data_IF_596156141321
#
_entry.id   IF_596156141321
#
_cell.length_a   1.000
_cell.length_b   1.000
_cell.length_c   1.000
_cell.angle_alpha   90.00
_cell.angle_beta   90.00
_cell.angle_gamma   90.00
#
_symmetry.space_group_name_H-M   'P 1'
#
loop_
_entity.id
_entity.type
_entity.pdbx_description
1 polymer ?
#
# COMPACT_ATOMS: atom_id res chain seq x y z
N UNK A 1 3.20 -22.10 3.01
CA UNK A 1 4.79 -21.59 3.19
C UNK A 1 5.03 -21.25 4.41
N UNK A 2 6.66 -22.52 4.43
CA UNK A 2 7.74 -22.45 5.83
C UNK A 2 7.81 -20.98 6.57
N UNK A 3 7.90 -20.69 7.65
CA UNK A 3 8.49 -19.70 8.15
C UNK A 3 9.94 -19.19 7.74
N UNK A 4 10.36 -19.62 6.89
CA UNK A 4 11.89 -19.64 6.41
C UNK A 4 11.52 -18.38 5.05
N UNK A 5 10.07 -19.51 3.95
CA UNK A 5 9.99 -18.09 2.83
C UNK A 5 9.17 -17.21 3.12
N UNK A 6 8.59 -16.68 4.86
CA UNK A 6 7.70 -15.53 4.85
C UNK A 6 9.31 -14.96 5.35
N UNK A 7 9.75 -15.20 6.13
CA UNK A 7 11.15 -13.77 6.00
C UNK A 7 12.00 -13.82 5.29
N UNK A 8 12.37 -14.63 4.30
CA UNK A 8 13.49 -14.48 2.78
C UNK A 8 12.68 -13.63 2.23
N UNK A 9 10.98 -13.88 1.64
CA UNK A 9 10.12 -12.96 1.14
C UNK A 9 10.25 -11.58 1.54
N UNK A 10 9.83 -11.05 2.73
CA UNK A 10 9.88 -9.80 3.30
C UNK A 10 11.18 -9.31 3.18
N UNK A 11 12.58 -9.74 3.72
CA UNK A 11 13.68 -9.35 3.46
C UNK A 11 13.68 -8.92 1.95
N UNK A 12 13.73 -9.86 0.85
CA UNK A 12 14.03 -9.60 -0.50
C UNK A 12 13.01 -8.06 -0.59
N UNK A 13 12.05 -7.79 -0.22
CA UNK A 13 10.70 -7.45 -0.18
C UNK A 13 11.48 -5.82 0.40
N UNK A 14 11.85 -5.95 1.16
CA UNK A 14 12.85 -4.26 2.10
C UNK A 14 13.55 -4.43 1.23
N UNK A 15 14.74 -5.03 0.60
CA UNK A 15 16.03 -5.27 -0.29
C UNK A 15 15.60 -4.47 -1.43
N UNK A 16 14.39 -4.71 -2.03
CA UNK A 16 14.02 -4.49 -3.33
C UNK A 16 13.22 -2.92 -3.46
N UNK A 17 12.62 -2.56 -2.13
CA UNK A 17 11.73 -1.21 -1.71
C UNK A 17 13.35 -0.27 -1.79
N UNK A 18 14.12 -0.82 -0.80
CA UNK A 18 15.54 0.33 -0.73
C UNK A 18 16.24 0.77 -1.69
N UNK A 19 15.95 -0.67 -2.85
CA UNK A 19 16.97 -0.41 -3.84
C UNK A 19 16.10 0.91 -5.17
N UNK A 20 14.70 0.82 -5.41
CA UNK A 20 13.90 1.38 -5.97
C UNK A 20 14.13 2.59 -5.40
N UNK A 21 14.17 3.22 -4.25
CA UNK A 21 14.24 4.28 -3.46
C UNK A 21 15.47 5.00 -3.61
N UNK A 22 16.59 3.99 -3.20
CA UNK A 22 18.07 4.86 -3.32
C UNK A 22 18.62 5.23 -4.89
N UNK A 23 18.74 4.20 -5.33
CA UNK A 23 19.50 3.79 -6.90
C UNK A 23 18.80 5.49 -7.97
N UNK A 24 17.18 5.38 -8.16
CA UNK A 24 16.89 6.87 -8.35
C UNK A 24 17.33 8.33 -8.18
N UNK A 25 17.06 8.19 -6.03
CA UNK A 25 17.95 9.35 -6.07
C UNK A 25 19.26 9.90 -6.50
N UNK A 26 19.86 8.40 -6.01
CA UNK A 26 21.25 8.54 -6.76
C UNK A 26 22.12 9.21 -8.09
N UNK A 27 21.17 8.40 -8.59
CA UNK A 27 21.36 9.00 -10.50
C UNK A 27 20.59 10.50 -10.47
N UNK A 28 20.00 10.94 -9.70
CA UNK A 28 19.40 12.49 -9.53
C UNK A 28 18.17 12.69 -11.02
N UNK A 29 18.54 11.76 -11.69
CA UNK A 29 17.44 11.83 -13.24
C UNK A 29 16.11 12.01 -12.46
N UNK A 30 15.04 12.87 -13.14
CA UNK A 30 14.12 13.30 -12.28
C UNK A 30 13.06 12.69 -12.69
N UNK A 31 13.40 12.35 -14.52
CA UNK A 31 12.21 11.43 -15.06
C UNK A 31 12.34 10.28 -14.38
N UNK A 32 13.41 9.37 -14.12
CA UNK A 32 13.24 8.29 -13.62
C UNK A 32 12.84 8.17 -12.18
N UNK A 33 12.69 9.37 -11.42
CA UNK A 33 12.13 9.24 -9.86
C UNK A 33 10.55 9.76 -10.38
N UNK A 34 10.22 10.29 -10.84
CA UNK A 34 9.10 10.47 -11.23
C UNK A 34 8.48 9.16 -11.71
N UNK A 35 8.65 8.61 -12.65
CA UNK A 35 8.23 7.26 -13.54
C UNK A 35 8.00 6.25 -12.65
N UNK A 36 8.96 6.12 -11.46
CA UNK A 36 8.80 5.32 -10.46
C UNK A 36 8.00 5.66 -9.30
N UNK A 37 8.00 6.66 -9.44
CA UNK A 37 6.74 7.18 -8.15
C UNK A 37 5.33 7.17 -9.41
N UNK A 38 5.30 7.62 -9.91
CA UNK A 38 3.65 7.55 -10.37
C UNK A 38 3.23 6.20 -10.87
N UNK A 39 4.49 5.36 -11.37
CA UNK A 39 4.41 3.86 -11.53
C UNK A 39 3.42 3.40 -10.22
N UNK A 40 4.54 3.38 -9.24
CA UNK A 40 4.18 2.20 -8.22
C UNK A 40 3.21 2.76 -7.18
N UNK A 41 3.07 4.50 -7.47
CA UNK A 41 1.60 5.04 -7.00
C UNK A 41 0.51 4.31 -7.50
N UNK A 42 0.59 4.59 -8.80
CA UNK A 42 -0.57 3.66 -9.69
C UNK A 42 -1.01 2.57 -9.57
N UNK A 43 -0.06 1.35 -9.48
CA UNK A 43 -0.66 0.11 -8.86
C UNK A 43 -0.67 -0.19 -7.25
N UNK A 44 -0.50 1.15 -6.29
CA UNK A 44 -1.02 0.80 -5.41
C UNK A 44 -2.29 1.37 -5.15
N UNK A 45 -2.53 2.59 -6.27
CA UNK A 45 -3.99 2.75 -5.88
C UNK A 45 -4.74 2.25 -6.62
N UNK A 46 -4.34 1.10 -7.89
CA UNK A 46 -4.88 -0.05 -8.36
C UNK A 46 -5.03 -0.91 -7.30
N UNK A 47 -4.39 -1.59 -6.58
CA UNK A 47 -4.31 -2.40 -5.58
C UNK A 47 -5.96 -2.27 -4.75
N UNK A 48 -5.79 -1.10 -4.19
CA UNK A 48 -6.83 -0.18 -3.10
C UNK A 48 -7.70 -0.21 -4.13
N UNK A 49 -8.41 0.09 -5.14
CA UNK A 49 -9.62 -0.21 -5.97
C UNK A 49 -9.83 -1.51 -6.03
N UNK A 50 -9.39 -2.61 -6.30
CA UNK A 50 -9.50 -3.78 -5.76
C UNK A 50 -9.66 -4.22 -4.60
N UNK A 51 -9.11 -4.35 -3.64
CA UNK A 51 -9.50 -4.73 -2.56
C UNK A 51 -9.87 -4.03 -1.73
N UNK A 52 -10.27 -2.55 -2.41
CA UNK A 52 -11.05 -1.60 -1.40
C UNK A 52 -12.85 -1.63 -1.63
N UNK A 53 -12.35 -1.56 -2.76
CA UNK A 53 -14.12 -1.63 -3.63
C UNK A 53 -14.25 -2.56 -4.27
N UNK A 54 -14.02 -3.42 -5.01
CA UNK A 54 -14.43 -4.42 -5.98
C UNK A 54 -14.60 -5.34 -5.11
N UNK A 55 -13.74 -6.08 -4.49
CA UNK A 55 -13.33 -7.16 -3.64
C UNK A 55 -14.40 -7.26 -2.01
N UNK A 56 -14.58 -5.61 -1.45
CA UNK A 56 -15.60 -5.52 -0.88
C UNK A 56 -16.79 -5.85 -0.89
N UNK A 57 -17.24 -5.68 -2.25
CA UNK A 57 -18.57 -5.84 -3.39
C UNK A 57 -18.88 -7.35 -3.24
N UNK A 58 -17.42 -7.82 -4.19
CA UNK A 58 -17.94 -9.28 -4.85
C UNK A 58 -17.91 -10.14 -3.58
N UNK A 59 -16.99 -10.19 -2.36
CA UNK A 59 -16.93 -10.88 -1.36
C UNK A 59 -18.02 -10.94 -0.29
N UNK A 60 -19.10 -9.77 0.22
CA UNK A 60 -19.74 -9.70 0.26
C UNK A 60 -21.08 -10.45 0.24
N UNK A 61 -21.10 -11.19 -1.28
CA UNK A 61 -22.28 -11.89 -1.53
C UNK A 61 -21.47 -13.41 -1.68
N UNK A 62 -20.60 -13.74 -1.01
CA UNK A 62 -20.20 -15.22 -1.21
C UNK A 62 -20.10 -15.71 0.12
N UNK A 63 -20.35 -17.46 0.04
CA UNK A 63 -19.86 -17.80 1.91
C UNK A 63 -18.29 -17.77 2.60
N UNK A 64 -18.92 -17.56 3.52
CA UNK A 64 -17.04 -17.72 4.18
C UNK A 64 -15.79 -18.58 3.95
N UNK A 65 -16.53 -19.81 3.22
CA UNK A 65 -15.62 -20.51 3.17
C UNK A 65 -14.92 -20.02 1.88
N UNK A 66 -15.43 -19.86 0.93
CA UNK A 66 -15.27 -18.89 -0.07
C UNK A 66 -14.03 -17.55 -0.28
N UNK A 67 -14.62 -16.79 0.87
CA UNK A 67 -13.94 -15.53 1.23
C UNK A 67 -12.71 -16.07 2.14
N UNK A 68 -12.67 -17.33 2.70
CA UNK A 68 -11.04 -17.44 3.69
C UNK A 68 -10.41 -17.99 2.41
N UNK A 69 -10.50 -18.54 1.59
CA UNK A 69 -9.93 -18.72 0.38
C UNK A 69 -9.16 -17.46 -0.44
N UNK A 70 -10.09 -17.08 -0.40
CA UNK A 70 -9.48 -15.65 -1.28
C UNK A 70 -8.71 -15.12 -0.48
N UNK A 71 -8.99 -14.81 1.18
CA UNK A 71 -8.37 -13.89 1.62
C UNK A 71 -6.88 -14.74 1.94
N UNK A 72 -6.36 -16.11 1.81
CA UNK A 72 -5.20 -16.99 2.32
C UNK A 72 -4.30 -16.79 0.56
N UNK A 73 -5.04 -16.41 -0.65
CA UNK A 73 -4.43 -16.03 -1.82
C UNK A 73 -4.04 -14.38 -2.14
N UNK A 74 -4.27 -13.72 -1.69
CA UNK A 74 -4.15 -12.04 -1.85
C UNK A 74 -3.20 -11.50 -0.23
N UNK A 75 -2.91 -13.14 0.21
CA UNK A 75 -1.79 -12.51 1.34
C UNK A 75 -0.36 -12.27 0.88
N UNK A 76 0.66 -12.50 -0.25
CA UNK A 76 1.26 -11.91 -1.00
C UNK A 76 1.20 -10.18 -0.94
N UNK A 77 0.07 -9.85 -1.52
CA UNK A 77 0.08 -8.33 -2.40
C UNK A 77 -0.27 -7.83 -0.98
N UNK A 78 -1.02 -8.52 0.07
CA UNK A 78 -1.13 -7.21 1.42
C UNK A 78 -0.09 -7.16 2.61
N UNK A 79 0.78 -8.60 2.55
CA UNK A 79 1.93 -8.99 3.57
C UNK A 79 3.12 -8.21 2.62
N UNK A 80 3.19 -8.24 1.37
CA UNK A 80 4.58 -7.92 0.99
C UNK A 80 5.04 -6.53 -0.01
N UNK A 81 3.12 -6.48 -1.00
CA UNK A 81 3.46 -5.11 -1.74
C UNK A 81 2.93 -4.16 -0.93
N UNK A 82 1.20 -3.88 -0.23
CA UNK A 82 1.59 -2.93 0.21
C UNK A 82 2.13 -1.92 1.18
N UNK A 83 2.65 -2.55 1.99
CA UNK A 83 3.19 -2.22 2.87
C UNK A 83 4.21 -1.59 2.41
N UNK A 84 5.38 -2.02 1.38
CA UNK A 84 6.59 -1.77 0.65
C UNK A 84 5.72 -0.50 -0.23
N UNK A 85 5.00 -0.38 -1.06
CA UNK A 85 4.78 0.67 -1.84
C UNK A 85 3.83 1.58 -0.69
N UNK A 86 3.23 1.93 0.21
CA UNK A 86 3.32 2.91 1.06
C UNK A 86 4.37 3.62 1.76
N UNK A 87 5.07 2.73 1.43
CA UNK A 87 6.81 3.80 1.49
C UNK A 87 7.94 4.16 0.10
N UNK A 88 7.51 3.72 -0.58
CA UNK A 88 8.60 3.81 -1.70
C UNK A 88 7.78 5.01 -2.75
N UNK A 89 6.37 5.01 -2.65
CA UNK A 89 5.23 5.85 -3.48
C UNK A 89 6.06 7.54 -2.48
N UNK A 90 5.39 7.74 -1.65
CA UNK A 90 5.29 9.08 -0.49
C UNK A 90 7.08 9.55 -0.50
N UNK A 91 7.76 8.53 -0.68
CA UNK A 91 8.99 9.01 -0.15
C UNK A 91 9.86 9.12 -1.68
N UNK A 92 9.39 8.98 -2.97
CA UNK A 92 9.69 9.18 -3.95
C UNK A 92 8.67 10.85 -5.02
N UNK A 93 8.09 10.77 -4.18
CA UNK A 93 7.18 11.83 -4.22
C UNK A 93 7.90 12.97 -3.46
N UNK A 94 8.06 12.97 -2.02
CA UNK A 94 9.13 13.52 -1.29
C UNK A 94 10.11 14.14 -2.14
N UNK A 95 11.30 13.40 -2.62
CA UNK A 95 12.41 13.53 -3.14
C UNK A 95 12.37 14.09 -4.15
N UNK A 96 10.88 13.94 -5.84
CA UNK A 96 11.17 14.54 -6.22
C UNK A 96 11.09 15.51 -6.42
N UNK A 97 9.16 16.00 -5.16
CA UNK A 97 9.39 17.59 -5.23
C UNK A 97 10.36 18.55 -4.34
N UNK A 98 11.71 17.83 -3.99
CA UNK A 98 13.02 18.62 -3.34
C UNK A 98 13.95 19.06 -4.65
N UNK A 99 13.62 18.21 -5.33
CA UNK A 99 14.61 18.36 -7.04
C UNK A 99 14.15 18.79 -7.63
N UNK A 100 12.43 19.06 -7.91
CA UNK A 100 11.81 19.95 -8.75
C UNK A 100 11.63 21.72 -7.84
N UNK A 101 12.12 21.81 -6.94
CA UNK A 101 12.23 22.92 -6.12
C UNK A 101 10.78 23.56 -5.53
N UNK A 102 9.91 23.10 -6.08
CA UNK A 102 8.29 23.16 -5.66
C UNK A 102 8.14 23.12 -4.27
N UNK A 103 8.89 21.95 -3.48
CA UNK A 103 8.61 21.80 -2.16
C UNK A 103 8.22 23.21 -0.82
N UNK A 104 7.44 23.36 -0.96
CA UNK A 104 7.11 24.13 0.40
C UNK A 104 6.54 23.75 1.55
N UNK A 105 7.20 24.38 3.00
CA UNK A 105 6.64 23.99 3.73
C UNK A 105 5.34 24.82 4.22
N UNK A 106 4.07 24.67 3.49
CA UNK A 106 2.93 25.33 3.39
C UNK A 106 1.67 24.45 4.10
N UNK A 107 0.57 25.58 3.71
CA UNK A 107 -0.81 24.70 4.03
C UNK A 107 -1.27 23.60 2.50
N UNK A 108 -0.96 23.60 2.18
CA UNK A 108 -1.05 22.26 0.81
C UNK A 108 -0.07 21.07 1.08
N UNK A 109 1.09 21.35 1.90
CA UNK A 109 2.13 20.48 1.53
C UNK A 109 1.90 19.83 3.07
N UNK A 110 1.79 20.69 3.82
CA UNK A 110 1.45 20.09 5.58
C UNK A 110 0.51 19.05 5.31
N UNK A 111 -0.91 19.04 5.08
CA UNK A 111 -1.78 17.91 4.66
C UNK A 111 -1.38 16.72 4.19
N UNK A 112 -0.53 17.07 2.88
CA UNK A 112 -0.41 15.84 2.27
C UNK A 112 0.41 14.96 2.70
N UNK A 113 1.67 15.18 3.71
CA UNK A 113 2.74 14.67 4.61
C UNK A 113 1.68 14.09 4.99
N UNK A 114 1.01 14.92 6.24
CA UNK A 114 0.36 13.82 7.11
C UNK A 114 -0.45 12.96 6.44
N UNK A 115 -1.44 13.05 5.24
CA UNK A 115 -2.14 11.96 4.88
C UNK A 115 -1.38 11.21 4.06
N UNK A 116 -0.25 11.24 3.88
CA UNK A 116 0.48 10.13 3.46
C UNK A 116 1.53 9.17 4.35
N UNK A 117 1.52 9.80 5.75
CA UNK A 117 1.74 9.26 6.66
C UNK A 117 0.62 8.45 7.52
N UNK A 118 -0.53 8.93 7.67
CA UNK A 118 -1.62 8.44 8.16
C UNK A 118 -1.75 6.73 6.75
N UNK A 119 -1.69 7.01 5.72
CA UNK A 119 -1.26 5.77 4.60
C UNK A 119 -0.11 4.57 5.26
N UNK A 120 0.82 5.38 5.47
CA UNK A 120 1.33 4.46 5.85
C UNK A 120 1.27 3.64 7.24
N UNK A 121 0.44 4.00 8.21
CA UNK A 121 0.51 3.95 9.67
C UNK A 121 -0.86 2.96 9.16
N UNK A 122 -1.82 3.17 7.87
CA UNK A 122 -2.76 1.97 8.35
C UNK A 122 -2.06 0.63 7.04
N UNK A 123 -1.43 0.72 6.25
CA UNK A 123 -0.34 0.24 5.52
C UNK A 123 0.13 -1.21 6.54
N UNK A 124 0.59 -0.59 7.12
CA UNK A 124 1.50 -1.21 8.43
C UNK A 124 0.79 -1.42 9.46
N UNK A 125 0.03 -0.98 10.48
CA UNK A 125 -0.87 -1.41 11.23
C UNK A 125 -2.11 -2.51 11.28
N UNK A 126 -2.52 -1.95 10.17
CA UNK A 126 -3.77 -2.51 10.02
C UNK A 126 -3.63 -4.05 9.17
N UNK A 127 -3.56 -3.65 7.80
CA UNK A 127 -3.47 -4.13 6.58
C UNK A 127 -2.14 -5.28 6.70
N UNK A 128 -1.05 -5.35 7.16
CA UNK A 128 -0.20 -6.09 7.92
C UNK A 128 -0.27 -7.11 8.29
N UNK A 129 -1.08 -6.25 10.02
CA UNK A 129 -0.92 -7.10 11.06
C UNK A 129 -2.13 -8.16 10.51
N UNK A 130 -3.04 -7.65 10.24
CA UNK A 130 -4.37 -9.08 9.59
C UNK A 130 -4.22 -9.70 8.86
N UNK A 131 -3.11 -9.30 8.11
CA UNK A 131 -2.45 -10.10 6.88
C UNK A 131 -1.79 -11.18 7.57
N UNK A 132 -0.92 -11.26 8.48
CA UNK A 132 0.03 -12.28 9.57
C UNK A 132 -1.35 -12.86 10.54
N UNK A 133 -2.15 -11.84 10.74
CA UNK A 133 -3.14 -13.47 11.61
C UNK A 133 -3.82 -13.97 10.74
N UNK A 134 -4.32 -13.80 9.48
CA UNK A 134 -4.79 -14.91 8.16
C UNK A 134 -3.45 -15.88 8.03
N UNK A 135 -2.26 -15.11 7.79
CA UNK A 135 -1.11 -16.20 7.77
C UNK A 135 -1.08 -17.20 8.75
N UNK A 136 -1.68 -16.86 9.94
CA UNK A 136 -0.84 -17.88 11.40
C UNK A 136 -2.54 -18.68 11.08
N UNK A 137 -3.24 -18.12 11.10
CA UNK A 137 -4.79 -19.08 11.82
C UNK A 137 -4.57 -19.90 10.49
N UNK A 138 -4.51 -19.87 9.13
CA UNK A 138 -4.60 -20.80 7.97
C UNK A 138 -3.77 -21.64 8.20
N UNK A 139 -2.39 -21.94 9.00
CA UNK A 139 -2.09 -22.81 9.69
C UNK A 139 -2.77 -24.12 10.49
N UNK A 140 -3.57 -23.37 11.52
CA UNK A 140 -4.25 -24.27 12.49
C UNK A 140 -5.87 -25.06 11.87
N UNK A 141 -5.70 -24.72 10.42
CA UNK A 141 -6.98 -25.50 9.85
C UNK A 141 -7.90 -25.35 10.38
N UNK A 142 -8.47 -24.54 11.66
CA UNK A 142 -9.68 -24.58 12.27
C UNK A 142 -10.64 -23.68 12.74
N UNK A 143 -10.34 -22.26 11.92
CA UNK A 143 -10.96 -20.81 11.94
C UNK A 143 -11.30 -20.20 10.26
N UNK A 144 -12.33 -20.84 9.69
CA UNK A 144 -12.92 -20.33 8.30
C UNK A 144 -13.33 -18.97 8.82
N UNK A 145 -14.02 -18.75 9.96
CA UNK A 145 -14.98 -17.55 10.32
C UNK A 145 -13.95 -16.51 10.82
N UNK A 146 -13.09 -16.55 11.44
CA UNK A 146 -11.86 -15.53 12.07
C UNK A 146 -10.81 -15.11 10.20
N UNK A 147 -11.18 -15.98 9.34
CA UNK A 147 -10.15 -15.50 8.29
C UNK A 147 -11.14 -14.54 7.60
N UNK A 148 -12.35 -14.73 7.43
CA UNK A 148 -13.75 -13.96 6.61
C UNK A 148 -13.75 -12.48 7.04
N UNK A 149 -13.37 -12.39 8.58
CA UNK A 149 -13.60 -11.38 9.65
C UNK A 149 -12.26 -10.48 9.18
N UNK A 150 -10.91 -11.26 9.45
CA UNK A 150 -9.68 -10.19 9.23
C UNK A 150 -9.67 -9.87 7.70
N UNK A 151 -10.08 -10.82 6.79
CA UNK A 151 -10.26 -9.61 5.54
C UNK A 151 -11.17 -9.27 4.55
N UNK A 152 -12.29 -8.68 5.84
CA UNK A 152 -13.35 -7.81 5.93
C UNK A 152 -12.61 -6.15 6.59
N UNK A 153 -11.85 -6.54 7.33
CA UNK A 153 -11.15 -5.55 7.78
C UNK A 153 -9.90 -4.92 6.96
N UNK A 154 -9.44 -5.62 6.41
CA UNK A 154 -8.38 -5.52 5.23
C UNK A 154 -9.42 -4.65 4.28
N UNK A 155 -10.18 -5.06 3.73
CA UNK A 155 -10.89 -4.76 2.47
C UNK A 155 -11.59 -2.65 3.00
N UNK A 156 -12.44 -2.58 4.14
CA UNK A 156 -12.57 -1.60 4.97
C UNK A 156 -11.17 -0.75 4.72
N UNK A 157 -10.05 -0.82 5.18
CA UNK A 157 -8.94 -0.33 5.51
C UNK A 157 -8.52 0.39 4.12
N UNK A 158 -8.59 -0.66 2.83
CA UNK A 158 -8.35 -0.18 1.60
C UNK A 158 -9.45 0.46 1.33
N UNK A 159 -10.90 0.37 1.18
CA UNK A 159 -11.50 1.34 0.96
C UNK A 159 -11.24 3.01 1.54
N UNK A 160 -11.10 2.94 2.75
CA UNK A 160 -10.75 4.23 3.56
C UNK A 160 -9.54 4.70 2.66
N UNK A 161 -7.89 4.12 2.40
CA UNK A 161 -6.92 3.89 2.22
C UNK A 161 -6.76 5.01 0.17
N UNK A 162 -8.24 4.62 0.24
CA UNK A 162 -8.30 4.88 -1.67
C UNK A 162 -9.16 5.99 -1.79
N UNK A 163 -10.16 6.51 -0.77
CA UNK A 163 -10.53 7.95 -0.44
C UNK A 163 -9.35 9.05 -0.09
N UNK A 164 -8.34 8.34 0.94
CA UNK A 164 -7.47 9.70 1.70
C UNK A 164 -6.44 9.76 -0.07
N UNK A 165 -6.73 8.57 -0.80
CA UNK A 165 -5.39 8.22 -1.76
C UNK A 165 -5.55 9.27 -2.94
N UNK A 166 -6.91 9.32 -3.27
CA UNK A 166 -7.77 10.40 -4.31
C UNK A 166 -7.68 11.51 -4.05
N UNK A 167 -7.88 11.90 -2.92
CA UNK A 167 -7.85 13.55 -2.43
C UNK A 167 -6.33 13.83 -2.42
N UNK A 168 -4.87 13.03 -1.85
CA UNK A 168 -3.80 13.45 -2.09
C UNK A 168 -3.31 13.82 -3.93
N UNK A 169 -3.79 12.68 -4.92
CA UNK A 169 -3.76 12.77 -5.90
C UNK A 169 -4.07 14.24 -6.46
N UNK A 170 -5.27 14.39 -6.13
CA UNK A 170 -6.28 15.59 -6.20
C UNK A 170 -5.05 16.79 -5.78
N UNK A 171 -4.81 17.39 -4.52
CA UNK A 171 -3.87 18.22 -3.93
C UNK A 171 -2.81 18.31 -4.90
N UNK A 172 -2.04 17.17 -5.09
CA UNK A 172 -0.58 16.59 -5.67
C UNK A 172 -0.93 17.44 -7.36
N UNK A 173 -1.73 17.04 -7.91
CA UNK A 173 -2.29 17.37 -9.25
C UNK A 173 -2.10 19.44 -9.22
N UNK A 174 -2.87 19.56 -8.31
CA UNK A 174 -3.69 21.08 -8.28
C UNK A 174 -1.93 21.99 -8.09
N UNK A 175 -0.78 20.68 -6.79
CA UNK A 175 0.10 21.99 -6.88
C UNK A 175 1.00 22.19 -8.37
N UNK A 176 0.80 20.77 -8.82
CA UNK A 176 1.75 20.99 -10.21
C UNK A 176 1.09 21.66 -11.39
N UNK A 177 -0.57 22.13 -11.44
CA UNK A 177 -1.13 22.58 -12.63
C UNK A 177 -0.93 24.35 -12.74
N UNK A 178 -1.31 25.00 -11.10
CA UNK A 178 -1.54 26.11 -10.59
C UNK A 178 -0.56 26.69 -9.77
N UNK A 179 0.69 26.17 -9.32
CA UNK A 179 1.62 26.46 -8.94
C UNK A 179 3.11 26.58 -9.07
#
# INVERSE_FOLDING_TARGET
MRNSELLKNFTITIIFSFLLITIPAFIGNILLIDYIHVLIGAIWTGTDVFLGLIFYIVLNGLDDNIRSRVAVRILPMTLYFIPAASVITPVLGFILSLKEGIFKLNYLFIPIIALAFILFLMSFILIFRYSMKIYVENKSKNCITKISGFLRVINITASVQLVIQVVIISLMAYIVVFL
#
